data_IF_980576841399
#
_entry.id   IF_980576841399
#
_cell.length_a   1.000
_cell.length_b   1.000
_cell.length_c   1.000
_cell.angle_alpha   90.00
_cell.angle_beta   90.00
_cell.angle_gamma   90.00
#
_symmetry.space_group_name_H-M   'P 1'
#
loop_
_entity.id
_entity.type
_entity.pdbx_description
1 polymer ?
#
# COMPACT_ATOMS: atom_id res chain seq x y z
N UNK A 1 4.07 -10.93 22.09
CA UNK A 1 3.35 -10.26 21.44
C UNK A 1 3.90 -11.53 20.54
N UNK A 2 2.50 -11.96 20.25
CA UNK A 2 1.97 -13.09 19.07
C UNK A 2 1.58 -12.52 17.79
N UNK A 3 2.02 -12.42 16.78
CA UNK A 3 1.88 -12.68 15.13
C UNK A 3 1.32 -14.06 14.87
N UNK A 4 0.14 -13.41 14.28
CA UNK A 4 -0.63 -14.84 13.82
C UNK A 4 -1.08 -14.25 11.98
N UNK A 5 -1.46 -15.71 11.36
CA UNK A 5 -2.41 -15.25 10.21
C UNK A 5 -3.47 -15.85 10.75
N UNK A 6 -4.71 -14.97 10.24
CA UNK A 6 -5.91 -15.62 10.04
C UNK A 6 -6.84 -14.94 9.27
N UNK A 7 -8.14 -15.76 8.98
CA UNK A 7 -8.70 -15.31 7.86
C UNK A 7 -9.79 -13.78 8.73
N UNK A 8 -9.93 -12.46 7.94
CA UNK A 8 -10.88 -11.71 8.29
C UNK A 8 -11.70 -11.62 8.66
N UNK A 9 -12.15 -12.51 8.15
CA UNK A 9 -14.06 -13.09 8.87
C UNK A 9 -13.76 -13.47 10.34
N UNK A 10 -13.28 -14.08 10.71
CA UNK A 10 -12.65 -14.00 12.47
C UNK A 10 -12.23 -12.74 13.47
N UNK A 11 -12.02 -12.41 12.53
CA UNK A 11 -11.86 -10.66 13.32
C UNK A 11 -13.05 -10.08 13.53
N UNK A 12 -13.54 -9.36 14.43
CA UNK A 12 -14.86 -8.73 14.94
C UNK A 12 -14.71 -7.20 14.42
N UNK A 13 -15.23 -6.10 14.96
CA UNK A 13 -14.87 -5.03 14.73
C UNK A 13 -16.34 -4.43 15.47
N UNK A 14 -15.93 -3.44 16.30
CA UNK A 14 -17.23 -2.89 16.75
C UNK A 14 -17.47 -1.59 16.27
N UNK A 15 -18.11 -1.33 15.84
CA UNK A 15 -18.76 -0.54 14.51
C UNK A 15 -19.36 0.75 15.63
N UNK A 16 -19.75 0.73 16.66
CA UNK A 16 -19.94 1.90 17.69
C UNK A 16 -18.56 2.85 17.82
N UNK A 17 -17.15 2.16 17.86
CA UNK A 17 -16.08 2.47 18.02
C UNK A 17 -15.36 2.86 17.41
N UNK A 18 -15.69 2.40 15.78
CA UNK A 18 -14.89 2.27 14.64
C UNK A 18 -15.93 2.76 12.95
N UNK A 19 -16.60 3.45 13.60
CA UNK A 19 -18.22 3.31 12.47
C UNK A 19 -17.48 3.91 10.97
N UNK A 20 -17.61 2.98 10.01
CA UNK A 20 -17.36 2.26 9.05
C UNK A 20 -17.58 3.63 8.14
N UNK A 21 -17.89 5.25 8.54
CA UNK A 21 -18.50 6.28 7.89
C UNK A 21 -17.45 6.96 6.80
N UNK A 22 -16.40 6.61 6.76
CA UNK A 22 -15.31 6.88 5.23
C UNK A 22 -15.33 5.68 3.91
N UNK A 23 -15.76 4.43 4.17
CA UNK A 23 -15.96 3.76 2.93
C UNK A 23 -16.58 4.06 1.66
N UNK A 24 -17.31 5.19 1.66
CA UNK A 24 -18.01 5.64 0.34
C UNK A 24 -17.37 6.75 0.00
N UNK A 25 -15.88 7.68 0.52
CA UNK A 25 -15.19 8.38 0.57
C UNK A 25 -14.22 8.17 -0.66
N UNK A 26 -13.76 8.88 -1.49
CA UNK A 26 -12.13 8.62 -2.47
C UNK A 26 -11.46 7.97 -1.94
N UNK A 27 -11.01 8.97 -0.66
CA UNK A 27 -9.65 8.51 0.30
C UNK A 27 -9.98 6.71 0.08
N UNK A 28 -10.63 6.29 0.50
CA UNK A 28 -11.15 4.75 0.64
C UNK A 28 -10.74 4.01 -0.31
N UNK A 29 -11.69 4.19 -1.14
CA UNK A 29 -11.43 3.94 -2.67
C UNK A 29 -10.04 3.56 -3.08
N UNK A 30 -8.92 5.11 -2.54
CA UNK A 30 -8.02 5.02 -3.41
C UNK A 30 -7.28 3.97 -2.59
N UNK A 31 -7.19 3.84 -1.45
CA UNK A 31 -6.58 2.93 -0.15
C UNK A 31 -6.56 1.51 -0.99
N UNK A 32 -7.82 1.12 -0.48
CA UNK A 32 -8.19 0.01 -1.34
C UNK A 32 -7.79 -0.70 -3.01
N UNK A 33 -7.28 0.43 -3.43
CA UNK A 33 -6.99 -0.03 -4.88
C UNK A 33 -5.36 -0.07 -4.76
N UNK A 34 -4.63 0.58 -3.61
CA UNK A 34 -3.36 0.49 -3.43
C UNK A 34 -3.19 -1.27 -3.01
N UNK A 35 -4.21 -1.13 -1.90
CA UNK A 35 -4.27 -2.62 -1.40
C UNK A 35 -4.66 -4.09 -2.00
N UNK A 36 -5.15 -3.66 -3.30
CA UNK A 36 -5.42 -4.51 -4.09
C UNK A 36 -3.80 -4.63 -5.18
N UNK A 37 -3.11 -3.99 -4.96
CA UNK A 37 -1.48 -4.30 -5.84
C UNK A 37 -0.93 -5.18 -4.64
N UNK A 38 -0.98 -5.62 -3.36
CA UNK A 38 -0.14 -5.97 -2.46
C UNK A 38 -0.56 -7.19 -1.98
N UNK A 39 0.47 -8.02 -2.02
CA UNK A 39 0.86 -9.26 -1.43
C UNK A 39 -0.16 -9.76 -0.33
N UNK A 40 0.24 -8.96 0.20
CA UNK A 40 -0.21 -8.78 2.26
C UNK A 40 -0.38 -7.48 2.30
N UNK A 41 -1.64 -7.15 3.30
CA UNK A 41 -2.21 -6.02 3.71
C UNK A 41 -1.04 -5.80 5.09
N UNK A 42 -1.08 -4.37 5.59
CA UNK A 42 -0.30 -3.76 6.76
C UNK A 42 -0.95 -4.58 7.80
N UNK A 43 0.08 -4.85 8.53
CA UNK A 43 -0.67 -6.10 9.45
C UNK A 43 -1.75 -5.30 10.56
N UNK A 44 -2.37 -6.45 11.28
CA UNK A 44 -3.22 -5.11 11.58
C UNK A 44 -3.49 -5.76 13.67
N UNK A 45 -3.88 -5.06 14.71
CA UNK A 45 -4.04 -5.20 15.96
C UNK A 45 -5.19 -5.29 16.28
N UNK A 46 -5.15 -6.93 17.16
CA UNK A 46 -6.43 -7.37 17.73
C UNK A 46 -6.52 -7.54 19.15
N UNK A 47 -7.09 -7.34 19.77
CA UNK A 47 -7.46 -7.99 21.63
C UNK A 47 -8.22 -9.48 21.12
N UNK A 48 -8.05 -10.43 22.21
CA UNK A 48 -9.12 -11.56 21.54
C UNK A 48 -9.09 -11.70 23.27
N UNK A 49 -11.01 -11.95 23.41
CA UNK A 49 -11.27 -12.00 24.72
C UNK A 49 -12.13 -13.16 24.60
N UNK A 50 -13.30 -13.57 25.77
CA UNK A 50 -13.85 -14.55 25.48
C UNK A 50 -15.40 -14.56 24.62
N UNK A 51 -15.35 -13.70 23.74
CA UNK A 51 -16.08 -13.41 22.57
C UNK A 51 -15.49 -13.33 21.20
N UNK A 52 -14.53 -13.31 21.28
CA UNK A 52 -13.36 -13.60 20.03
C UNK A 52 -12.27 -12.47 19.76
N UNK A 53 -11.90 -12.71 18.65
CA UNK A 53 -11.01 -10.96 18.35
C UNK A 53 -11.71 -10.07 17.86
N UNK A 54 -10.85 -9.18 18.59
CA UNK A 54 -11.48 -7.81 17.79
C UNK A 54 -10.55 -6.87 17.58
N UNK A 55 -10.71 -6.05 16.43
CA UNK A 55 -9.72 -5.34 15.76
C UNK A 55 -9.55 -4.07 16.93
N UNK A 56 -8.78 -3.92 16.84
CA UNK A 56 -7.58 -2.17 17.79
C UNK A 56 -7.17 -1.43 16.70
N UNK A 57 -6.99 -1.85 15.69
CA UNK A 57 -5.67 -0.69 15.32
C UNK A 57 -5.51 -1.59 13.74
N UNK A 58 -5.81 -0.51 12.49
CA UNK A 58 -5.91 -0.94 11.28
C UNK A 58 -7.49 -1.65 10.49
N UNK A 59 -8.46 -0.95 11.03
CA UNK A 59 -10.06 -1.22 10.65
C UNK A 59 -10.41 -1.26 9.59
N UNK A 60 -9.65 -0.08 9.29
CA UNK A 60 -9.96 0.19 7.44
C UNK A 60 -8.86 -0.67 6.58
N UNK A 61 -7.87 -1.39 6.76
CA UNK A 61 -7.15 -2.47 6.24
C UNK A 61 -7.96 -4.19 6.54
N UNK A 62 -8.40 -3.95 7.96
CA UNK A 62 -9.74 -5.17 8.08
C UNK A 62 -11.19 -5.34 7.39
N UNK A 63 -11.16 -3.92 6.98
CA UNK A 63 -12.48 -4.01 6.05
C UNK A 63 -12.34 -3.79 4.39
N UNK A 64 -11.14 -3.34 3.82
CA UNK A 64 -10.67 -3.40 2.73
C UNK A 64 -10.50 -5.06 2.51
N UNK A 65 -9.36 -6.14 3.37
CA UNK A 65 -9.66 -6.96 2.94
C UNK A 65 -10.95 -8.27 3.13
N UNK A 66 -11.70 -7.73 3.79
CA UNK A 66 -13.03 -8.29 3.57
C UNK A 66 -13.71 -8.44 2.18
N UNK A 67 -13.39 -6.88 1.93
CA UNK A 67 -14.18 -6.61 0.41
C UNK A 67 -13.34 -6.98 -0.69
N UNK A 68 -11.61 -7.11 -0.34
CA UNK A 68 -11.42 -7.85 -1.49
C UNK A 68 -10.82 -9.40 -1.23
N UNK A 69 -12.13 -9.82 -0.36
CA UNK A 69 -12.04 -10.98 -0.21
C UNK A 69 -10.73 -12.27 -0.25
N UNK A 70 -9.88 -11.77 0.73
CA UNK A 70 -8.30 -11.50 0.59
C UNK A 70 -8.68 -13.44 1.97
N UNK A 71 -7.84 -14.09 1.77
CA UNK A 71 -8.32 -15.56 2.37
C UNK A 71 -7.55 -15.00 3.87
N UNK A 72 -6.92 -14.46 4.11
CA UNK A 72 -5.82 -14.54 5.50
C UNK A 72 -5.81 -13.02 5.51
N UNK A 73 -5.37 -12.25 6.98
CA UNK A 73 -4.61 -11.27 7.10
C UNK A 73 -3.54 -11.48 8.41
N UNK A 74 -2.61 -10.90 8.21
CA UNK A 74 -1.41 -10.67 9.49
C UNK A 74 -2.13 -9.83 10.50
N UNK A 75 -1.99 -10.43 11.68
CA UNK A 75 -2.41 -9.85 12.97
C UNK A 75 -1.65 -9.88 14.03
N UNK A 76 -1.41 -8.88 14.53
CA UNK A 76 -0.32 -9.03 16.01
C UNK A 76 -1.61 -9.09 17.35
N UNK A 77 -1.58 -9.91 18.00
CA UNK A 77 -2.25 -10.10 19.47
C UNK A 77 -1.67 -8.86 20.45
N UNK A 78 -2.45 -7.97 20.81
CA UNK A 78 -2.42 -6.97 22.02
C UNK A 78 -2.14 -7.80 22.97
N UNK A 79 -1.31 -7.47 24.13
CA UNK A 79 -0.72 -7.98 25.56
C UNK A 79 -2.03 -7.59 26.47
N UNK A 80 -2.93 -7.21 26.11
CA UNK A 80 -4.15 -6.91 27.08
C UNK A 80 -5.16 -8.26 26.99
N UNK A 81 -4.98 -9.22 25.99
CA UNK A 81 -5.23 -10.49 25.72
C UNK A 81 -5.46 -11.63 26.74
N UNK A 82 -5.89 -12.23 27.29
CA UNK A 82 -5.72 -13.57 28.05
C UNK A 82 -4.93 -15.16 27.50
N UNK A 83 -4.44 -15.45 27.71
CA UNK A 83 -3.39 -16.43 27.22
C UNK A 83 -4.46 -17.42 26.89
N UNK A 84 -5.60 -18.08 28.25
CA UNK A 84 -6.81 -18.91 27.95
C UNK A 84 -7.43 -18.52 26.55
N UNK A 85 -7.80 -17.25 26.56
CA UNK A 85 -9.04 -16.50 25.40
C UNK A 85 -7.89 -16.74 23.94
N UNK A 86 -6.45 -16.35 24.20
CA UNK A 86 -5.72 -16.56 23.28
C UNK A 86 -5.59 -18.13 22.11
N UNK A 87 -5.44 -18.70 23.36
CA UNK A 87 -5.65 -20.08 23.07
C UNK A 87 -6.74 -20.99 22.43
N UNK A 88 -7.95 -21.11 23.10
CA UNK A 88 -9.37 -20.89 22.61
C UNK A 88 -9.34 -20.92 21.68
N UNK A 89 -8.81 -19.53 20.87
CA UNK A 89 -9.06 -18.60 19.71
C UNK A 89 -8.32 -19.63 18.30
N UNK A 90 -6.91 -19.78 18.91
CA UNK A 90 -6.15 -20.36 17.97
C UNK A 90 -6.88 -21.68 17.35
N UNK A 91 -7.14 -22.33 18.37
CA UNK A 91 -8.02 -23.50 18.21
C UNK A 91 -9.12 -24.00 16.97
N UNK A 92 -9.91 -22.37 17.80
CA UNK A 92 -11.38 -22.46 16.63
C UNK A 92 -11.47 -21.56 15.50
N UNK A 93 -9.91 -20.81 15.44
CA UNK A 93 -9.95 -19.74 14.23
C UNK A 93 -9.51 -20.05 12.92
N UNK A 94 -8.77 -21.78 13.25
CA UNK A 94 -7.47 -21.92 12.05
C UNK A 94 -6.43 -20.70 12.11
N UNK A 95 -6.08 -20.12 13.03
CA UNK A 95 -5.21 -19.15 12.84
C UNK A 95 -3.77 -19.64 12.63
N UNK A 96 -2.81 -19.29 11.80
CA UNK A 96 -1.46 -20.30 11.36
C UNK A 96 -0.54 -18.89 13.00
N UNK A 97 0.08 -19.78 13.90
CA UNK A 97 0.93 -18.55 14.73
C UNK A 97 2.19 -18.77 13.36
N UNK A 98 2.72 -17.32 13.05
CA UNK A 98 3.86 -16.87 12.59
C UNK A 98 4.92 -16.50 13.26
N UNK A 99 6.15 -16.91 12.28
CA UNK A 99 7.51 -16.27 13.52
C UNK A 99 8.04 -15.39 12.88
N UNK A 100 8.06 -14.52 13.65
CA UNK A 100 8.88 -13.14 13.44
C UNK A 100 10.03 -12.78 12.57
N UNK A 101 10.63 -14.06 12.66
CA UNK A 101 12.20 -13.65 12.05
C UNK A 101 11.78 -13.87 10.81
N UNK A 102 11.31 -14.89 10.65
CA UNK A 102 10.74 -15.81 8.90
C UNK A 102 10.02 -14.59 8.00
N UNK A 103 8.73 -13.91 9.07
CA UNK A 103 8.20 -12.91 8.14
C UNK A 103 9.02 -11.50 7.96
N UNK A 104 9.82 -11.13 8.94
CA UNK A 104 10.90 -9.98 8.38
C UNK A 104 11.87 -10.23 7.89
N UNK A 105 12.00 -11.00 7.34
CA UNK A 105 13.38 -12.00 6.14
C UNK A 105 12.61 -12.09 4.73
N UNK A 106 11.07 -12.42 5.24
CA UNK A 106 9.97 -12.58 3.81
C UNK A 106 9.89 -11.31 3.69
N UNK A 107 9.38 -10.01 4.62
CA UNK A 107 8.75 -8.47 4.23
C UNK A 107 10.35 -7.80 3.81
N UNK A 108 11.61 -8.52 3.78
CA UNK A 108 12.62 -7.88 2.81
C UNK A 108 13.04 -8.61 1.97
N UNK A 109 12.62 -10.18 1.55
CA UNK A 109 13.14 -10.60 0.31
C UNK A 109 12.11 -10.61 -0.81
N UNK A 110 11.82 -9.00 -1.39
CA UNK A 110 11.17 -9.00 -3.03
C UNK A 110 12.55 -7.99 -3.22
N UNK A 111 13.10 -8.43 -4.73
CA UNK A 111 14.53 -7.75 -4.65
C UNK A 111 14.51 -7.45 -6.04
N UNK A 112 14.64 -5.72 -6.29
CA UNK A 112 15.17 -5.37 -7.98
C UNK A 112 14.93 -3.54 -7.36
N UNK A 113 14.57 -2.48 -8.64
CA UNK A 113 14.69 -1.11 -8.22
C UNK A 113 13.77 0.11 -8.94
N UNK A 114 12.64 0.37 -8.05
CA UNK A 114 11.82 0.41 -8.65
C UNK A 114 10.77 1.37 -7.33
N UNK A 115 9.96 2.50 -8.09
CA UNK A 115 9.18 3.25 -7.26
C UNK A 115 7.81 3.17 -7.58
N UNK A 116 7.10 2.61 -7.26
CA UNK A 116 5.81 2.63 -7.76
C UNK A 116 4.79 3.91 -7.41
N UNK A 117 4.35 4.69 -8.30
CA UNK A 117 3.33 5.46 -8.43
C UNK A 117 2.42 5.76 -8.63
N UNK A 118 1.05 5.74 -7.87
CA UNK A 118 -0.27 5.74 -7.87
C UNK A 118 -0.97 7.16 -7.47
N UNK A 119 -1.36 8.05 -8.69
CA UNK A 119 -1.70 9.17 -8.42
C UNK A 119 -3.40 9.29 -8.70
N UNK A 120 -4.27 10.39 -7.82
CA UNK A 120 -5.50 10.52 -7.86
C UNK A 120 -5.70 11.93 -8.09
N UNK A 121 -6.93 12.06 -9.64
CA UNK A 121 -6.74 13.28 -9.77
C UNK A 121 -8.41 14.05 -9.29
N UNK A 122 -8.09 14.55 -9.56
CA UNK A 122 -9.87 15.34 -8.71
C UNK A 122 -11.07 15.38 -9.64
N UNK A 123 -10.38 14.75 -11.09
CA UNK A 123 -11.07 14.51 -12.18
C UNK A 123 -10.49 13.62 -13.28
N UNK A 124 -11.24 13.19 -14.10
CA UNK A 124 -10.94 12.48 -15.60
C UNK A 124 -9.64 13.51 -16.05
N UNK A 125 -8.56 13.38 -16.85
CA UNK A 125 -7.84 13.57 -17.18
C UNK A 125 -8.16 13.73 -18.57
N UNK A 126 -8.21 15.17 -19.65
CA UNK A 126 -8.02 14.78 -20.80
C UNK A 126 -7.03 14.23 -21.51
N UNK A 127 -6.64 13.58 -22.60
CA UNK A 127 -5.65 12.93 -23.86
C UNK A 127 -4.97 14.39 -23.68
N UNK A 128 -4.55 15.50 -23.86
CA UNK A 128 -3.73 16.37 -23.37
C UNK A 128 -3.33 16.51 -22.40
N UNK A 129 -3.81 16.64 -20.99
CA UNK A 129 -3.39 16.54 -19.71
C UNK A 129 -2.63 15.50 -19.73
N UNK A 130 -3.09 14.04 -20.05
CA UNK A 130 -1.90 13.09 -19.90
C UNK A 130 -1.45 13.35 -20.57
N UNK A 131 -0.84 13.43 -22.18
CA UNK A 131 0.36 13.70 -22.86
C UNK A 131 1.34 14.71 -21.73
N UNK A 132 0.80 15.59 -20.98
CA UNK A 132 2.03 17.17 -20.33
C UNK A 132 2.09 16.24 -19.46
N UNK A 133 1.31 15.21 -18.64
CA UNK A 133 1.36 14.64 -17.88
C UNK A 133 2.85 13.48 -18.15
N UNK A 134 2.58 12.87 -18.91
CA UNK A 134 3.53 11.89 -19.60
C UNK A 134 4.74 12.78 -19.71
N UNK A 135 4.72 13.54 -20.62
CA UNK A 135 6.33 14.29 -21.30
C UNK A 135 6.69 15.19 -19.44
N UNK A 136 6.17 15.51 -18.38
CA UNK A 136 6.95 15.73 -17.23
C UNK A 136 7.14 14.64 -16.46
N UNK A 137 7.02 13.91 -16.35
CA UNK A 137 7.26 12.34 -15.48
C UNK A 137 8.40 11.89 -16.18
N UNK A 138 8.15 11.19 -17.82
CA UNK A 138 9.09 10.65 -18.58
C UNK A 138 10.46 12.08 -18.47
N UNK A 139 10.47 12.84 -18.88
CA UNK A 139 11.53 13.82 -18.65
C UNK A 139 12.51 14.25 -17.54
N UNK A 140 11.11 14.17 -16.28
CA UNK A 140 11.82 13.70 -15.24
C UNK A 140 13.17 12.77 -14.86
N UNK A 141 12.03 11.17 -14.58
CA UNK A 141 12.60 10.33 -14.33
C UNK A 141 13.89 10.17 -15.26
N UNK A 142 13.44 10.39 -17.01
CA UNK A 142 14.73 10.01 -17.73
C UNK A 142 15.89 11.04 -17.57
N UNK A 143 15.76 11.87 -16.51
CA UNK A 143 17.36 13.13 -16.43
C UNK A 143 17.65 12.32 -15.22
N UNK A 144 16.76 11.44 -14.43
CA UNK A 144 17.59 11.09 -13.33
C UNK A 144 19.20 10.76 -13.73
N UNK A 145 20.25 11.03 -13.11
CA UNK A 145 21.58 10.26 -12.80
C UNK A 145 21.81 9.27 -11.39
N UNK A 146 22.28 8.15 -12.29
CA UNK A 146 22.49 6.87 -11.35
C UNK A 146 23.92 7.02 -11.22
N UNK A 147 24.33 6.10 -10.10
CA UNK A 147 25.82 5.43 -10.08
C UNK A 147 26.42 5.10 -11.02
N UNK A 148 27.79 5.43 -11.63
CA UNK A 148 28.49 4.95 -12.62
C UNK A 148 28.65 2.85 -12.44
N UNK A 149 28.97 2.42 -13.82
CA UNK A 149 28.68 0.68 -13.95
C UNK A 149 27.08 0.00 -13.61
N UNK A 150 26.26 0.66 -13.29
CA UNK A 150 24.58 -0.14 -13.40
C UNK A 150 24.03 0.19 -14.74
N UNK A 151 23.75 -1.18 -15.16
CA UNK A 151 22.76 -1.34 -16.23
C UNK A 151 21.83 -1.01 -15.86
N UNK A 152 21.03 0.15 -16.56
CA UNK A 152 20.10 1.15 -16.46
C UNK A 152 19.27 0.83 -17.62
N UNK A 153 18.24 0.78 -18.10
CA UNK A 153 17.23 0.98 -19.34
C UNK A 153 17.07 2.13 -19.53
N UNK A 154 16.91 2.24 -20.88
CA UNK A 154 16.40 3.11 -21.62
C UNK A 154 15.24 3.77 -20.90
N UNK A 155 14.57 3.31 -21.33
CA UNK A 155 12.99 3.75 -20.61
C UNK A 155 13.13 3.26 -19.56
N UNK A 156 13.09 4.40 -18.42
CA UNK A 156 13.15 4.70 -17.22
C UNK A 156 11.78 4.77 -16.33
N UNK A 157 10.69 4.78 -17.14
CA UNK A 157 9.11 4.17 -16.99
C UNK A 157 8.47 3.39 -17.28
N UNK A 158 8.21 2.14 -16.54
CA UNK A 158 7.48 1.13 -16.81
C UNK A 158 6.14 1.03 -16.61
N UNK A 159 5.38 0.41 -17.14
CA UNK A 159 3.82 0.31 -16.90
C UNK A 159 2.84 1.52 -16.71
N UNK A 160 3.42 2.48 -17.05
CA UNK A 160 2.14 3.43 -17.04
C UNK A 160 1.01 3.72 -17.89
N UNK A 161 -0.13 3.58 -16.72
CA UNK A 161 -1.53 3.30 -16.94
C UNK A 161 -2.45 4.07 -16.42
N UNK A 162 -3.63 4.41 -16.93
CA UNK A 162 -4.94 5.08 -16.85
C UNK A 162 -6.02 4.44 -16.27
N UNK A 163 -5.91 3.49 -14.83
CA UNK A 163 -7.25 3.23 -14.21
C UNK A 163 -8.54 4.32 -13.75
N UNK A 164 -9.32 3.26 -13.56
CA UNK A 164 -10.76 4.79 -13.17
C UNK A 164 -11.00 5.35 -14.77
N UNK A 165 -10.86 4.83 -15.60
CA UNK A 165 -11.07 6.07 -17.28
C UNK A 165 -10.20 6.73 -17.09
N UNK A 166 -9.21 6.69 -16.42
CA UNK A 166 -7.96 8.23 -16.55
C UNK A 166 -8.71 9.27 -15.13
N UNK A 167 -9.42 8.92 -13.98
CA UNK A 167 -9.23 9.10 -12.96
C UNK A 167 -7.64 8.35 -12.02
N UNK A 168 -7.44 8.01 -12.26
CA UNK A 168 -5.88 7.74 -11.66
C UNK A 168 -4.67 7.64 -12.58
N UNK A 169 -3.57 8.02 -12.61
CA UNK A 169 -2.61 7.15 -13.24
C UNK A 169 -1.70 6.26 -11.84
N UNK A 170 -1.33 5.58 -12.65
CA UNK A 170 -0.27 4.38 -12.29
C UNK A 170 1.04 4.27 -12.78
N UNK A 171 2.27 3.86 -12.54
CA UNK A 171 3.29 3.85 -13.23
C UNK A 171 4.27 3.18 -11.88
N UNK A 172 5.67 2.50 -12.40
CA UNK A 172 6.52 2.06 -12.12
C UNK A 172 8.02 2.80 -12.40
N UNK A 173 8.90 3.78 -11.56
CA UNK A 173 9.73 4.57 -12.24
C UNK A 173 11.15 3.68 -11.59
N UNK A 174 12.14 3.50 -12.01
CA UNK A 174 13.38 3.53 -12.15
C UNK A 174 14.11 4.84 -10.80
N UNK A 175 14.94 4.29 -10.09
CA UNK A 175 14.97 5.37 -9.06
C UNK A 175 16.40 5.29 -8.20
N UNK A 176 17.35 6.21 -8.29
CA UNK A 176 18.77 5.62 -7.49
C UNK A 176 17.96 5.65 -5.74
N UNK A 177 18.73 4.31 -5.45
CA UNK A 177 18.19 3.62 -4.31
C UNK A 177 19.10 4.29 -2.87
N UNK A 178 20.53 4.48 -3.40
CA UNK A 178 21.77 5.54 -2.69
C UNK A 178 21.60 6.56 -2.05
N UNK A 179 20.87 7.58 -3.36
CA UNK A 179 20.95 9.02 -3.34
C UNK A 179 19.15 9.11 -3.89
N UNK A 180 18.58 9.52 -2.38
CA UNK A 180 17.21 10.24 -2.26
C UNK A 180 17.06 11.38 -2.62
N UNK A 181 17.82 12.56 -3.14
CA UNK A 181 18.20 13.48 -3.75
C UNK A 181 16.64 13.92 -4.78
N UNK A 182 16.89 13.18 -5.45
CA UNK A 182 15.92 13.03 -6.63
C UNK A 182 14.19 12.77 -5.82
N UNK A 183 14.05 12.93 -4.79
CA UNK A 183 12.17 12.40 -4.34
C UNK A 183 11.85 13.89 -3.82
N UNK A 184 12.72 14.93 -3.65
CA UNK A 184 12.40 16.41 -3.55
C UNK A 184 12.11 17.06 -4.80
N UNK A 185 12.75 16.69 -5.61
CA UNK A 185 12.56 17.63 -6.73
C UNK A 185 11.31 16.77 -7.73
N UNK A 186 10.87 15.19 -7.61
CA UNK A 186 10.17 14.34 -8.18
C UNK A 186 8.56 14.88 -7.78
N UNK A 187 8.13 15.12 -6.24
CA UNK A 187 7.76 15.92 -5.61
C UNK A 187 7.24 17.23 -6.03
N UNK A 188 8.48 18.09 -6.73
CA UNK A 188 8.28 19.40 -7.32
C UNK A 188 7.63 18.97 -8.47
N UNK A 189 7.55 18.36 -9.26
CA UNK A 189 7.33 18.04 -10.68
C UNK A 189 5.16 17.97 -10.48
N UNK A 190 5.01 16.99 -9.66
CA UNK A 190 3.99 16.58 -9.27
C UNK A 190 2.97 17.69 -8.98
N UNK A 191 3.43 18.38 -8.10
CA UNK A 191 3.04 19.96 -7.74
C UNK A 191 2.90 21.05 -8.62
N UNK A 192 3.63 21.01 -9.13
CA UNK A 192 3.57 21.68 -10.70
C UNK A 192 2.12 21.10 -11.56
N UNK A 193 2.35 20.22 -11.76
CA UNK A 193 1.29 19.39 -12.68
C UNK A 193 -0.06 19.73 -11.65
N UNK A 194 -0.14 19.68 -10.29
CA UNK A 194 -1.41 20.08 -9.28
C UNK A 194 -1.93 21.27 -9.57
N UNK A 195 -0.84 22.13 -9.75
CA UNK A 195 -1.10 23.38 -9.66
C UNK A 195 -1.57 23.86 -11.04
N UNK A 196 -1.05 23.36 -12.03
CA UNK A 196 -1.46 23.54 -13.25
C UNK A 196 -2.53 23.62 -14.34
N UNK A 197 -2.81 21.98 -13.91
CA UNK A 197 -3.34 21.20 -14.33
C UNK A 197 -4.38 20.70 -14.32
N UNK A 198 -4.29 19.56 -12.94
CA UNK A 198 -5.68 19.10 -12.61
C UNK A 198 -5.04 18.65 -11.29
N UNK A 199 -6.20 18.88 -9.85
CA UNK A 199 -5.58 18.61 -9.07
C UNK A 199 -5.29 17.36 -8.43
N UNK A 200 -3.83 16.78 -8.09
CA UNK A 200 -4.06 15.62 -7.26
C UNK A 200 -4.54 15.30 -6.21
N UNK A 201 -5.66 14.49 -5.95
CA UNK A 201 -6.43 14.51 -4.24
C UNK A 201 -5.91 13.29 -3.25
N UNK A 202 -4.70 12.82 -4.01
CA UNK A 202 -4.56 11.51 -3.44
C UNK A 202 -3.35 10.88 -4.17
N UNK A 203 -2.32 10.80 -3.40
CA UNK A 203 -1.15 10.26 -4.02
C UNK A 203 -0.57 9.24 -2.85
N UNK A 204 0.11 7.96 -3.90
CA UNK A 204 0.87 6.82 -2.44
C UNK A 204 1.94 7.01 -3.53
N UNK A 205 3.13 6.79 -3.08
CA UNK A 205 4.55 6.30 -3.18
C UNK A 205 4.78 5.07 -2.53
N UNK A 206 5.56 3.91 -3.27
CA UNK A 206 5.82 2.85 -2.99
C UNK A 206 7.47 2.44 -3.34
N UNK A 207 8.18 2.96 -2.81
CA UNK A 207 9.59 2.43 -3.00
C UNK A 207 9.60 0.52 -2.65
N UNK A 208 9.54 -0.10 -3.36
CA UNK A 208 10.26 -1.59 -3.71
C UNK A 208 11.84 -1.20 -4.01
N UNK A 209 12.47 -1.83 -2.32
CA UNK A 209 13.99 -1.96 -2.12
C UNK A 209 14.22 -3.18 -2.03
N UNK A 210 15.54 -3.36 -3.17
CA UNK A 210 15.01 -4.22 -3.97
C UNK A 210 16.37 -4.87 -4.49
N UNK A 211 17.31 -5.72 -4.28
CA UNK A 211 18.77 -5.89 -4.82
C UNK A 211 19.51 -6.54 -5.79
N UNK A 212 20.96 -6.54 -6.00
CA UNK A 212 21.39 -7.40 -7.10
C UNK A 212 21.87 -8.92 -6.85
#
# INVERSE_FOLDING_TARGET
MLLIEVSPYRILSDEIKYPNREKDRFIFEHLKYLCSKLTSLPTLTIQVDSQGAWIKRGHYYLTIAKMLQMPNVKAIVDSSSSNENIECFLETSTANVLDWETERLTERDVLHGYVQYLLFFQRILSEEEKQEFEEKIVNFFGSLRFPVGMNIPDVRINNLAYPYSGICAEFEAYVPILDESWYGQSRSVLIDFHLQNVPIVSFQGMKWEFPL
#
